data_IF_249578690147
#
_entry.id   IF_249578690147
#
_cell.length_a   1.000
_cell.length_b   1.000
_cell.length_c   1.000
_cell.angle_alpha   90.00
_cell.angle_beta   90.00
_cell.angle_gamma   90.00
#
_symmetry.space_group_name_H-M   'P 1'
#
loop_
_entity.id
_entity.type
_entity.pdbx_description
1 polymer ?
#
# COMPACT_ATOMS: atom_id res chain seq x y z
N UNK A 1 12.74 -5.32 3.98
CA UNK A 1 12.17 -5.43 2.58
C UNK A 1 11.10 -3.59 3.40
N UNK A 2 11.53 -2.98 2.12
CA UNK A 2 10.45 -1.54 2.39
C UNK A 2 9.68 -1.81 1.88
N UNK A 3 8.69 -0.96 2.72
CA UNK A 3 7.33 -0.73 1.98
C UNK A 3 6.70 0.89 2.13
N UNK A 4 6.58 1.37 1.95
CA UNK A 4 6.45 3.26 1.22
C UNK A 4 5.28 3.45 0.36
N UNK A 5 4.88 4.45 0.25
CA UNK A 5 3.77 5.53 -0.48
C UNK A 5 4.69 5.90 -1.87
N UNK A 6 4.33 5.45 -2.97
CA UNK A 6 4.76 5.95 -3.77
C UNK A 6 3.97 7.01 -4.48
N UNK A 7 4.19 8.07 -5.69
CA UNK A 7 3.18 8.60 -6.18
C UNK A 7 4.34 8.80 -7.74
N UNK A 8 4.00 8.77 -8.58
CA UNK A 8 4.46 8.81 -9.93
C UNK A 8 4.18 9.63 -11.04
N UNK A 9 4.54 10.45 -11.97
CA UNK A 9 4.03 11.03 -13.07
C UNK A 9 3.58 10.38 -14.65
N UNK A 10 3.97 9.18 -14.47
CA UNK A 10 3.40 8.30 -15.38
C UNK A 10 2.45 7.07 -15.06
N UNK A 11 2.08 6.72 -15.96
CA UNK A 11 0.81 5.26 -15.82
C UNK A 11 1.88 3.92 -15.08
N UNK A 12 1.11 3.58 -14.30
CA UNK A 12 1.56 2.68 -13.71
C UNK A 12 0.48 1.27 -13.57
N UNK A 13 1.16 0.02 -13.17
CA UNK A 13 0.31 -1.01 -13.05
C UNK A 13 0.03 -1.68 -11.78
N UNK A 14 -0.60 -2.10 -10.86
CA UNK A 14 -1.02 -2.58 -9.99
C UNK A 14 -0.33 -4.00 -10.11
N UNK A 15 0.66 -4.94 -9.17
CA UNK A 15 1.10 -5.82 -9.60
C UNK A 15 0.19 -6.97 -9.03
N UNK A 16 -0.84 -6.75 -8.33
CA UNK A 16 -1.53 -7.26 -7.44
C UNK A 16 -2.77 -7.91 -8.29
N UNK A 17 -3.55 -7.18 -9.18
CA UNK A 17 -4.43 -7.13 -9.99
C UNK A 17 -4.58 -6.76 -11.00
N UNK A 18 -3.33 -5.82 -11.76
CA UNK A 18 -3.65 -5.72 -13.02
C UNK A 18 -3.72 -4.21 -13.72
N UNK A 19 -4.77 -3.59 -12.08
CA UNK A 19 -5.16 -2.23 -12.47
C UNK A 19 -4.38 -1.38 -12.96
N UNK A 20 -5.07 0.07 -13.25
CA UNK A 20 -4.13 0.92 -13.99
C UNK A 20 -4.20 2.07 -12.70
N UNK A 21 -2.68 2.35 -12.14
CA UNK A 21 -2.12 3.19 -11.29
C UNK A 21 -1.86 4.37 -11.81
N UNK A 22 -3.14 5.39 -11.99
CA UNK A 22 -2.99 6.50 -12.97
C UNK A 22 -1.80 7.57 -12.33
N UNK A 23 -1.14 8.47 -13.54
CA UNK A 23 -0.35 9.65 -13.25
C UNK A 23 -0.69 10.49 -12.23
N UNK A 24 0.13 10.44 -10.81
CA UNK A 24 -0.19 11.53 -9.75
C UNK A 24 -0.84 10.72 -8.81
N UNK A 25 -1.43 9.22 -8.96
CA UNK A 25 -2.26 8.68 -7.91
C UNK A 25 -1.30 8.18 -7.10
N UNK A 26 -1.40 8.32 -5.50
CA UNK A 26 -0.71 7.83 -4.60
C UNK A 26 -1.20 6.37 -4.48
N UNK A 27 0.03 5.29 -4.34
CA UNK A 27 -0.27 3.83 -4.18
C UNK A 27 0.78 3.22 -3.52
N UNK A 28 0.76 2.40 -2.82
CA UNK A 28 1.80 1.29 -1.95
C UNK A 28 2.82 0.71 -2.56
N UNK A 29 4.05 0.51 -2.78
CA UNK A 29 5.41 -0.38 -3.07
C UNK A 29 5.50 -1.02 -2.13
N UNK A 30 6.23 -2.12 -2.19
CA UNK A 30 7.06 -2.87 -1.29
C UNK A 30 8.10 -3.79 -2.22
N UNK A 31 9.15 -3.49 -1.60
CA UNK A 31 10.37 -4.21 -1.97
C UNK A 31 11.17 -5.20 -1.33
N UNK A 32 11.95 -5.87 -1.90
CA UNK A 32 12.77 -6.46 -1.17
C UNK A 32 14.62 -6.36 -1.83
N UNK A 33 14.74 -5.27 -2.55
CA UNK A 33 15.61 -5.22 -3.08
C UNK A 33 15.35 -5.84 -4.95
N UNK A 34 15.06 -6.47 -5.12
CA UNK A 34 14.92 -7.34 -6.27
C UNK A 34 13.81 -7.05 -6.81
N UNK A 35 12.49 -7.27 -6.51
CA UNK A 35 11.56 -6.95 -7.18
C UNK A 35 10.99 -5.66 -6.48
N UNK A 36 9.94 -5.12 -6.95
CA UNK A 36 8.92 -4.29 -6.84
C UNK A 36 7.58 -4.38 -7.01
N UNK A 37 6.64 -4.34 -6.13
CA UNK A 37 5.35 -5.38 -5.41
C UNK A 37 4.42 -4.06 -5.54
N UNK A 38 4.02 -3.61 -6.65
CA UNK A 38 2.84 -2.13 -6.77
C UNK A 38 1.83 -2.26 -6.50
N UNK A 39 1.26 -2.24 -4.86
CA UNK A 39 -0.13 -2.04 -4.87
C UNK A 39 -1.46 -1.06 -5.00
N UNK A 40 -2.41 -0.87 -5.73
CA UNK A 40 -3.35 -0.52 -5.69
C UNK A 40 -3.70 -0.08 -3.97
N UNK A 41 -5.01 0.97 -3.81
CA UNK A 41 -5.46 1.49 -2.36
C UNK A 41 -6.13 0.10 -2.12
N UNK A 42 -6.88 -0.40 -3.15
CA UNK A 42 -7.76 -1.59 -2.94
C UNK A 42 -7.18 -3.05 -2.68
N UNK A 43 -6.35 -3.01 -2.92
CA UNK A 43 -5.45 -4.44 -3.07
C UNK A 43 -4.17 -3.98 -1.87
N UNK A 44 -4.26 -3.03 -0.96
CA UNK A 44 -3.40 -2.94 -0.20
C UNK A 44 -4.08 -2.69 1.38
N UNK A 45 -5.60 -2.47 1.22
CA UNK A 45 -6.76 -2.64 2.60
C UNK A 45 -7.19 -4.05 2.45
N UNK A 46 -7.43 -4.88 1.21
CA UNK A 46 -7.08 -6.33 1.48
C UNK A 46 -6.07 -7.17 2.03
N UNK A 47 -4.99 -6.76 1.81
CA UNK A 47 -3.95 -7.53 2.52
C UNK A 47 -4.14 -7.13 3.84
N UNK A 48 -4.32 -5.74 4.36
CA UNK A 48 -3.99 -5.53 5.87
C UNK A 48 -5.81 -6.12 6.69
N UNK A 49 -6.82 -6.08 5.43
CA UNK A 49 -7.65 -6.72 5.94
C UNK A 49 -7.57 -8.64 6.31
N UNK A 50 -6.81 -9.32 5.89
CA UNK A 50 -6.16 -10.73 6.00
C UNK A 50 -5.84 -10.79 7.30
N UNK A 51 -5.42 -9.79 8.05
CA UNK A 51 -4.92 -10.61 9.69
C UNK A 51 -6.37 -10.97 10.30
N UNK A 52 -5.92 -12.61 11.19
CA UNK A 52 -6.91 -12.80 11.51
C UNK A 52 -7.26 -12.22 12.86
N UNK A 53 -8.57 -11.89 12.94
CA UNK A 53 -8.67 -11.20 14.18
C UNK A 53 -8.92 -11.77 15.69
N UNK A 54 -8.21 -13.24 15.91
CA UNK A 54 -7.66 -13.91 17.12
C UNK A 54 -6.42 -14.12 17.23
N UNK A 55 -5.87 -13.31 18.07
CA UNK A 55 -4.68 -14.10 19.30
C UNK A 55 -4.36 -15.33 19.25
N UNK A 56 -2.88 -15.22 18.29
CA UNK A 56 -2.32 -16.34 18.33
C UNK A 56 -0.91 -15.84 16.96
N UNK A 57 -0.10 -15.06 17.80
CA UNK A 57 1.31 -14.64 17.05
C UNK A 57 2.18 -13.46 16.70
N UNK A 58 2.42 -12.95 17.99
CA UNK A 58 2.93 -11.88 18.52
C UNK A 58 4.15 -11.13 17.39
N UNK A 59 4.09 -11.67 16.12
CA UNK A 59 5.72 -11.68 15.12
C UNK A 59 4.81 -11.38 13.72
N UNK A 60 3.75 -11.66 12.96
CA UNK A 60 2.88 -11.80 11.98
C UNK A 60 2.02 -10.40 11.52
N UNK A 61 2.52 -9.51 12.63
CA UNK A 61 1.75 -7.92 12.66
C UNK A 61 2.42 -7.19 11.82
N UNK A 62 3.95 -6.92 11.62
CA UNK A 62 4.49 -5.52 11.41
C UNK A 62 3.90 -4.94 10.08
N UNK A 63 3.92 -6.40 8.77
CA UNK A 63 3.74 -5.61 7.52
C UNK A 63 2.30 -5.29 7.78
N UNK A 64 1.19 -5.72 8.10
CA UNK A 64 -0.37 -5.60 8.17
C UNK A 64 -0.62 -3.70 8.50
N UNK A 65 0.30 -3.60 9.35
CA UNK A 65 -0.11 -2.53 10.83
C UNK A 65 0.29 -1.42 9.69
N UNK A 66 2.00 -1.55 9.37
CA UNK A 66 2.69 -0.78 8.18
C UNK A 66 1.71 -0.61 6.92
N UNK A 67 1.36 -1.27 6.23
CA UNK A 67 -0.12 -0.76 5.50
C UNK A 67 -1.30 -0.40 5.90
N UNK A 68 -1.49 -0.66 7.12
CA UNK A 68 -2.75 0.06 7.56
C UNK A 68 -2.14 1.86 7.69
N UNK A 69 -0.36 2.08 8.12
CA UNK A 69 -0.54 3.44 8.36
C UNK A 69 -0.33 4.15 7.42
N UNK A 70 0.25 3.23 5.92
CA UNK A 70 0.28 4.09 4.83
C UNK A 70 -0.63 4.39 4.70
N UNK A 71 -1.59 3.76 4.36
CA UNK A 71 -3.49 3.76 4.17
C UNK A 71 -3.70 5.16 4.66
N UNK A 72 -3.50 5.87 5.84
CA UNK A 72 -3.99 6.51 6.57
C UNK A 72 -3.54 7.87 6.32
N UNK A 73 -2.09 7.77 5.94
CA UNK A 73 -1.37 8.66 5.63
C UNK A 73 -1.90 9.43 4.20
N UNK A 74 -1.78 8.44 3.13
CA UNK A 74 -2.30 8.76 1.85
C UNK A 74 -3.71 9.22 1.98
N UNK A 75 -4.79 9.02 2.45
CA UNK A 75 -5.92 9.45 3.29
C UNK A 75 -5.84 11.00 3.86
N UNK A 76 -4.81 11.65 4.24
CA UNK A 76 -4.35 12.73 5.19
C UNK A 76 -3.78 13.90 3.81
N UNK A 77 -2.64 12.89 2.88
CA UNK A 77 -2.26 13.73 1.86
C UNK A 77 -3.10 13.85 0.83
N UNK A 78 -4.04 13.17 0.45
CA UNK A 78 -5.09 13.09 -0.53
C UNK A 78 -5.78 14.44 0.14
N UNK A 79 -6.57 14.76 1.40
CA UNK A 79 -7.18 15.78 1.73
C UNK A 79 -6.26 16.96 1.78
N UNK A 80 -4.82 17.13 1.71
CA UNK A 80 -4.13 18.46 1.60
C UNK A 80 -3.74 19.07 0.27
N UNK A 81 -3.55 17.78 -0.50
CA UNK A 81 -3.24 18.37 -1.57
C UNK A 81 -5.00 18.49 -2.51
N UNK A 82 -6.08 18.46 -2.08
CA UNK A 82 -7.16 19.08 -1.87
C UNK A 82 -7.94 20.63 -2.00
N UNK A 83 -6.80 20.96 -1.34
CA UNK A 83 -6.93 22.29 -0.51
C UNK A 83 -6.11 23.27 -0.84
#
# INVERSE_FOLDING_TARGET
MHIGIAKRNYKEECTMCGCELYPNERFIVATNGEKEIKMCLLCARKTASKIPRRSEKMFYNDLSWKIISLLQEIKELNKNDNK
#
